data_IF_118206874176
#
_entry.id   IF_118206874176
#
_cell.length_a   1.000
_cell.length_b   1.000
_cell.length_c   1.000
_cell.angle_alpha   90.00
_cell.angle_beta   90.00
_cell.angle_gamma   90.00
#
_symmetry.space_group_name_H-M   'P 1'
#
loop_
_entity.id
_entity.type
_entity.pdbx_description
1 polymer ?
#
# COMPACT_ATOMS: atom_id res chain seq x y z
N UNK A 1 41.32 70.86 31.06
CA UNK A 1 40.22 70.54 30.59
C UNK A 1 39.81 68.72 30.52
N UNK A 2 39.17 68.30 31.65
CA UNK A 2 39.12 66.90 31.49
C UNK A 2 38.02 65.72 31.02
N UNK A 3 38.43 65.36 29.82
CA UNK A 3 37.02 64.82 29.27
C UNK A 3 36.95 63.30 29.96
N UNK A 4 35.72 63.37 30.40
CA UNK A 4 34.99 62.43 30.69
C UNK A 4 34.63 61.19 29.55
N UNK A 5 35.51 59.86 29.68
CA UNK A 5 35.27 59.12 28.19
C UNK A 5 33.90 58.20 28.83
N UNK A 6 32.76 58.46 28.09
CA UNK A 6 31.71 57.64 27.95
C UNK A 6 31.71 56.00 28.09
N UNK A 7 32.68 55.44 28.95
CA UNK A 7 33.02 54.47 28.88
C UNK A 7 30.97 53.10 28.61
N UNK A 8 29.92 53.84 29.33
CA UNK A 8 29.04 53.24 29.36
C UNK A 8 28.42 52.77 28.37
N UNK A 9 28.29 54.13 27.00
CA UNK A 9 27.49 53.80 25.42
C UNK A 9 28.32 52.47 24.79
N UNK A 10 29.61 52.44 24.95
CA UNK A 10 30.37 51.16 24.62
C UNK A 10 30.50 49.93 24.56
N UNK A 11 29.75 49.74 26.07
CA UNK A 11 29.63 48.55 26.88
C UNK A 11 27.81 48.25 26.34
N UNK A 12 27.18 49.21 26.18
CA UNK A 12 25.85 48.99 25.64
C UNK A 12 25.72 48.44 24.47
N UNK A 13 26.54 48.92 23.73
CA UNK A 13 26.42 48.56 22.47
C UNK A 13 27.23 46.93 22.07
N UNK A 14 28.54 46.57 22.82
CA UNK A 14 28.78 45.16 22.95
C UNK A 14 27.50 43.93 23.68
N UNK A 15 26.96 44.60 24.27
CA UNK A 15 25.37 44.13 24.88
C UNK A 15 24.96 43.57 23.86
N UNK A 16 24.28 44.52 23.46
CA UNK A 16 23.14 44.43 22.26
C UNK A 16 23.70 43.64 21.13
N UNK A 17 25.13 43.86 20.43
CA UNK A 17 25.45 42.81 19.39
C UNK A 17 25.49 41.53 19.96
N UNK A 18 26.29 41.30 20.87
CA UNK A 18 26.15 40.28 21.53
C UNK A 18 25.06 39.86 21.98
N UNK A 19 23.81 39.66 22.31
CA UNK A 19 22.30 39.75 21.97
C UNK A 19 21.59 39.25 21.00
N UNK A 20 22.11 40.26 20.14
CA UNK A 20 21.38 39.70 18.48
C UNK A 20 22.49 38.18 18.08
N UNK A 21 23.45 38.34 18.60
CA UNK A 21 24.67 36.78 18.09
C UNK A 21 24.23 35.73 18.86
N UNK A 22 23.56 36.02 20.28
CA UNK A 22 23.13 34.75 20.81
C UNK A 22 21.49 33.89 20.24
N UNK A 23 20.85 34.85 20.15
CA UNK A 23 19.85 34.54 19.43
C UNK A 23 19.88 34.09 18.35
N UNK A 24 20.66 35.01 17.44
CA UNK A 24 20.67 34.31 15.75
C UNK A 24 21.49 32.82 16.17
N UNK A 25 22.58 32.37 16.91
CA UNK A 25 23.01 31.26 16.72
C UNK A 25 22.07 30.28 17.32
N UNK A 26 21.68 30.27 18.36
CA UNK A 26 20.52 29.58 19.16
C UNK A 26 19.32 28.62 18.03
N UNK A 27 18.68 29.84 17.26
CA UNK A 27 17.66 29.73 16.10
C UNK A 27 18.41 28.97 15.00
N UNK A 28 19.46 29.54 14.36
CA UNK A 28 20.18 28.76 13.61
C UNK A 28 20.67 26.73 13.95
N UNK A 29 21.11 26.81 14.93
CA UNK A 29 21.51 25.22 15.80
C UNK A 29 19.57 24.98 15.63
N UNK A 30 18.70 25.70 15.95
CA UNK A 30 17.42 24.64 16.50
C UNK A 30 17.23 24.51 14.88
N UNK A 31 17.24 25.26 14.00
CA UNK A 31 16.74 24.96 12.62
C UNK A 31 17.55 23.89 11.65
N UNK A 32 19.00 24.04 12.30
CA UNK A 32 20.02 22.92 11.85
C UNK A 32 19.51 21.69 12.60
N UNK A 33 19.13 21.71 13.53
CA UNK A 33 18.82 20.11 14.44
C UNK A 33 17.50 19.92 13.77
N UNK A 34 16.68 20.32 13.20
CA UNK A 34 15.06 20.39 12.73
C UNK A 34 15.21 19.62 11.44
N UNK A 35 16.11 20.27 10.53
CA UNK A 35 16.34 20.13 9.18
C UNK A 35 17.36 18.74 8.90
N UNK A 36 18.35 18.55 10.25
CA UNK A 36 18.93 17.25 10.27
C UNK A 36 18.07 16.02 10.66
N UNK A 37 16.75 16.16 11.44
CA UNK A 37 15.97 15.52 11.96
C UNK A 37 15.32 15.01 10.45
N UNK A 38 14.76 16.25 10.02
CA UNK A 38 13.81 15.86 8.91
C UNK A 38 14.65 14.94 7.95
N UNK A 39 15.42 15.04 7.21
CA UNK A 39 16.74 14.65 6.82
C UNK A 39 17.13 12.91 7.09
N UNK A 40 17.21 13.06 8.03
CA UNK A 40 17.24 11.17 9.16
C UNK A 40 16.01 10.65 8.78
N UNK A 41 14.63 10.94 9.00
CA UNK A 41 13.94 10.60 8.84
C UNK A 41 13.59 10.40 7.05
N UNK A 42 13.70 10.69 6.61
CA UNK A 42 13.89 10.85 4.96
C UNK A 42 14.48 9.67 4.63
N UNK A 43 15.66 9.61 5.24
CA UNK A 43 16.94 8.98 4.67
C UNK A 43 16.73 7.77 5.23
N UNK A 44 15.82 7.67 6.69
CA UNK A 44 15.81 6.35 7.55
C UNK A 44 14.36 5.69 6.48
N UNK A 45 13.91 6.78 5.82
CA UNK A 45 12.46 6.05 5.19
C UNK A 45 12.72 5.34 3.74
N UNK A 46 14.04 6.50 3.21
CA UNK A 46 14.45 6.10 1.76
C UNK A 46 15.09 4.91 2.16
N UNK A 47 16.04 4.45 3.02
CA UNK A 47 17.14 3.57 3.39
C UNK A 47 16.64 1.93 3.90
N UNK A 48 15.77 1.61 3.08
CA UNK A 48 15.31 -0.03 3.12
C UNK A 48 13.68 -0.58 3.94
N UNK A 49 12.68 0.10 3.18
CA UNK A 49 11.08 -0.96 3.74
C UNK A 49 11.85 -2.13 2.18
N UNK A 50 12.27 -3.22 2.66
CA UNK A 50 12.61 -3.84 1.96
C UNK A 50 11.23 -4.62 0.90
N UNK A 51 11.25 -4.99 -0.07
CA UNK A 51 10.08 -5.72 -0.83
C UNK A 51 9.55 -6.83 0.06
N UNK A 52 10.23 -7.23 0.55
CA UNK A 52 10.26 -8.50 2.02
C UNK A 52 9.34 -8.18 3.05
N UNK A 53 9.44 -7.09 3.43
CA UNK A 53 8.86 -6.33 4.26
C UNK A 53 7.37 -6.08 3.89
N UNK A 54 7.26 -5.66 3.12
CA UNK A 54 5.67 -4.85 2.16
C UNK A 54 5.08 -6.71 1.93
N UNK A 55 5.53 -7.28 1.68
CA UNK A 55 5.15 -8.37 1.40
C UNK A 55 4.54 -9.37 2.61
N UNK A 56 5.09 -9.03 3.54
CA UNK A 56 4.98 -9.88 4.87
C UNK A 56 3.65 -8.77 5.36
N UNK A 57 3.41 -7.08 5.48
CA UNK A 57 2.88 -6.59 5.96
C UNK A 57 1.56 -6.88 5.29
N UNK A 58 1.37 -7.00 3.57
CA UNK A 58 0.22 -7.22 2.94
C UNK A 58 -0.29 -8.74 3.34
N UNK A 59 0.59 -9.64 3.42
CA UNK A 59 0.04 -11.18 3.98
C UNK A 59 -0.63 -10.87 5.68
N UNK A 60 -0.20 -10.16 6.98
CA UNK A 60 -0.79 -9.20 7.79
C UNK A 60 -2.09 -9.00 7.79
N UNK A 61 -1.80 -8.06 6.64
CA UNK A 61 -3.51 -7.03 6.73
C UNK A 61 -4.41 -8.13 5.57
N UNK A 62 -4.33 -9.21 5.07
CA UNK A 62 -5.07 -10.29 4.83
C UNK A 62 -5.38 -10.95 5.33
N UNK A 63 -4.88 -11.40 6.71
CA UNK A 63 -4.67 -12.40 7.61
C UNK A 63 -5.67 -11.26 8.81
N UNK A 64 -5.61 -10.07 8.63
CA UNK A 64 -6.41 -9.69 9.94
C UNK A 64 -7.52 -8.78 9.15
N UNK A 65 -7.70 -9.29 7.95
CA UNK A 65 -9.27 -8.71 7.53
C UNK A 65 -10.06 -9.78 7.20
N UNK A 66 -9.42 -11.26 7.18
CA UNK A 66 -9.94 -12.58 6.91
C UNK A 66 -11.22 -12.29 8.52
N UNK A 67 -10.04 -12.27 9.72
CA UNK A 67 -10.76 -12.48 11.09
C UNK A 67 -11.45 -11.18 11.17
N UNK A 68 -11.30 -9.75 10.77
CA UNK A 68 -12.60 -8.71 10.97
C UNK A 68 -13.24 -8.34 10.21
N UNK A 69 -13.49 -8.88 8.68
CA UNK A 69 -14.30 -8.44 7.98
C UNK A 69 -13.59 -6.93 7.85
N UNK A 70 -14.35 -6.27 6.79
CA UNK A 70 -14.22 -4.74 6.21
C UNK A 70 -15.27 -4.12 6.36
N UNK A 71 -15.56 -3.00 6.68
CA UNK A 71 -16.40 -1.91 7.09
C UNK A 71 -16.83 -1.42 5.66
N UNK A 72 -17.72 -1.27 4.81
CA UNK A 72 -18.09 -0.56 3.99
C UNK A 72 -19.35 0.31 3.97
N UNK A 73 -19.49 1.09 3.48
CA UNK A 73 -20.79 1.94 3.88
C UNK A 73 -21.98 1.49 5.05
N UNK A 74 -21.08 1.04 6.37
CA UNK A 74 -21.71 1.14 7.52
C UNK A 74 -22.20 -0.76 7.85
N UNK A 75 -21.98 -1.53 7.06
CA UNK A 75 -21.87 -2.79 7.10
C UNK A 75 -20.64 -3.68 6.76
N UNK A 76 -20.40 -4.82 7.48
CA UNK A 76 -19.19 -5.53 7.95
C UNK A 76 -19.57 -6.68 6.62
N UNK A 77 -18.43 -6.47 6.35
CA UNK A 77 -18.21 -7.14 4.72
C UNK A 77 -16.78 -8.52 5.24
N UNK A 78 -17.41 -10.04 5.84
CA UNK A 78 -17.01 -10.94 5.72
C UNK A 78 -16.26 -11.37 4.44
N UNK A 79 -14.84 -11.86 4.65
CA UNK A 79 -13.92 -12.79 3.07
C UNK A 79 -14.22 -14.01 3.66
N UNK A 80 -14.64 -14.71 2.51
CA UNK A 80 -14.29 -16.16 3.52
C UNK A 80 -12.85 -17.18 3.25
N UNK A 81 -11.97 -16.34 2.44
CA UNK A 81 -10.36 -17.02 2.65
C UNK A 81 -9.70 -15.90 2.49
N UNK A 82 -8.62 -15.98 2.92
CA UNK A 82 -7.13 -15.06 2.60
C UNK A 82 -7.46 -14.44 1.28
N UNK A 83 -7.16 -15.27 0.78
CA UNK A 83 -6.86 -15.28 -0.68
C UNK A 83 -8.11 -13.57 -1.40
N UNK A 84 -8.74 -13.68 -1.19
CA UNK A 84 -10.45 -12.94 -1.12
C UNK A 84 -9.22 -11.68 -0.75
N UNK A 85 -9.00 -11.15 -0.06
CA UNK A 85 -7.91 -10.04 0.13
C UNK A 85 -7.01 -9.15 -1.09
N UNK A 86 -6.59 -10.43 -2.38
CA UNK A 86 -5.80 -10.33 -2.83
C UNK A 86 -6.53 -10.63 -4.46
N UNK A 87 -7.58 -11.25 -4.82
CA UNK A 87 -8.23 -11.70 -6.01
C UNK A 87 -9.71 -11.28 -5.92
N UNK A 88 -10.04 -10.85 -5.30
CA UNK A 88 -11.43 -10.00 -5.16
C UNK A 88 -11.75 -8.93 -5.07
N UNK A 89 -13.02 -8.54 -5.33
CA UNK A 89 -13.25 -6.79 -4.96
C UNK A 89 -14.65 -6.78 -4.10
N UNK A 90 -15.26 -5.89 -3.43
CA UNK A 90 -16.53 -5.44 -3.05
C UNK A 90 -17.31 -4.72 -4.53
N UNK A 91 -18.44 -5.17 -5.06
CA UNK A 91 -19.48 -4.75 -5.93
C UNK A 91 -20.62 -4.57 -5.28
N UNK A 92 -21.86 -4.15 -6.08
CA UNK A 92 -23.35 -4.44 -5.86
C UNK A 92 -23.75 -5.30 -6.70
N UNK A 93 -24.83 -6.35 -6.14
CA UNK A 93 -25.52 -6.70 -6.47
C UNK A 93 -26.75 -6.38 -7.42
N UNK A 94 -27.38 -6.92 -8.11
CA UNK A 94 -28.87 -6.19 -8.69
C UNK A 94 -29.99 -5.53 -8.07
N UNK A 95 -29.50 -6.27 -6.35
CA UNK A 95 -30.41 -5.79 -5.43
C UNK A 95 -30.01 -4.40 -4.72
N UNK A 96 -28.66 -4.45 -5.05
CA UNK A 96 -27.86 -3.26 -4.35
C UNK A 96 -26.92 -3.81 -3.10
N UNK A 97 -26.89 -5.18 -2.79
CA UNK A 97 -26.40 -5.76 -1.71
C UNK A 97 -24.94 -5.80 -2.41
N UNK A 98 -24.00 -5.76 -1.09
CA UNK A 98 -22.41 -6.04 -1.04
C UNK A 98 -22.00 -7.30 -1.40
N UNK A 99 -21.31 -7.61 -2.49
CA UNK A 99 -21.22 -9.19 -2.85
C UNK A 99 -19.48 -9.05 -3.17
N UNK A 100 -19.10 -9.92 -2.98
CA UNK A 100 -17.14 -10.47 -3.42
C UNK A 100 -17.17 -11.09 -4.47
N UNK A 101 -16.79 -10.44 -5.58
CA UNK A 101 -16.57 -10.79 -6.92
C UNK A 101 -15.05 -10.88 -7.16
N UNK A 102 -14.87 -12.22 -7.94
CA UNK A 102 -13.18 -11.99 -8.20
C UNK A 102 -12.66 -11.14 -8.91
N UNK A 103 -11.83 -10.65 -9.11
CA UNK A 103 -10.84 -9.98 -10.09
C UNK A 103 -11.05 -10.21 -11.58
N UNK A 104 -11.00 -11.82 -11.80
CA UNK A 104 -11.15 -12.41 -13.00
C UNK A 104 -12.04 -11.98 -14.27
N UNK A 105 -13.45 -11.43 -12.93
CA UNK A 105 -14.57 -11.45 -13.67
C UNK A 105 -14.89 -9.45 -14.29
N UNK A 106 -13.69 -8.96 -13.79
CA UNK A 106 -13.99 -7.18 -13.71
C UNK A 106 -13.14 -6.88 -14.75
N UNK A 107 -13.73 -5.68 -15.26
CA UNK A 107 -12.39 -4.82 -15.93
C UNK A 107 -11.09 -4.64 -15.43
N UNK A 108 -10.16 -4.33 -16.05
CA UNK A 108 -8.91 -4.57 -15.73
C UNK A 108 -8.70 -3.18 -15.04
N UNK A 109 -9.38 -2.09 -14.66
CA UNK A 109 -9.41 -0.94 -14.26
C UNK A 109 -10.01 -1.04 -12.63
N UNK A 110 -10.12 -2.23 -11.77
CA UNK A 110 -10.88 -2.96 -10.55
C UNK A 110 -9.56 -3.48 -10.16
N UNK A 111 -9.84 -3.06 -8.46
CA UNK A 111 -8.45 -3.74 -8.00
C UNK A 111 -9.43 -4.55 -6.56
N UNK A 112 -8.55 -5.43 -6.15
CA UNK A 112 -9.15 -6.14 -5.00
C UNK A 112 -9.29 -5.13 -3.75
N UNK A 113 -9.72 -5.98 -2.71
CA UNK A 113 -10.11 -5.18 -1.68
C UNK A 113 -8.41 -5.39 -0.78
N UNK A 114 -7.38 -5.26 -1.17
CA UNK A 114 -6.19 -5.08 -1.04
C UNK A 114 -5.32 -4.25 -2.17
N UNK A 115 -6.02 -3.23 -2.70
CA UNK A 115 -5.62 -2.42 -4.05
C UNK A 115 -4.84 -3.09 -4.85
N UNK A 116 -4.99 -4.59 -5.20
CA UNK A 116 -4.35 -5.16 -5.97
C UNK A 116 -4.91 -5.14 -7.31
N UNK A 117 -4.30 -5.33 -8.86
CA UNK A 117 -4.73 -5.44 -9.83
C UNK A 117 -4.62 -6.56 -10.74
N UNK A 118 -5.29 -7.14 -11.66
CA UNK A 118 -4.41 -8.45 -12.46
C UNK A 118 -3.41 -7.58 -13.15
N UNK A 119 -2.47 -8.58 -13.15
CA UNK A 119 -1.16 -7.63 -14.17
C UNK A 119 -1.04 -8.82 -15.68
N UNK A 120 -1.72 -10.04 -15.61
CA UNK A 120 -1.15 -11.18 -16.40
C UNK A 120 -2.44 -12.23 -15.68
N UNK A 121 -2.70 -12.83 -16.50
CA UNK A 121 -3.56 -13.93 -16.62
C UNK A 121 -2.99 -15.43 -17.79
N UNK A 122 -2.42 -16.64 -17.59
CA UNK A 122 -1.78 -17.26 -18.50
C UNK A 122 -2.77 -18.51 -18.34
N UNK A 123 -3.12 -19.61 -19.36
CA UNK A 123 -3.40 -20.92 -18.80
C UNK A 123 -2.28 -21.73 -19.34
N UNK A 124 -2.75 -23.23 -19.06
CA UNK A 124 -1.94 -23.94 -19.21
C UNK A 124 -0.66 -24.02 -19.82
N UNK A 125 -1.45 -23.40 -21.21
CA UNK A 125 -0.44 -23.18 -22.43
C UNK A 125 0.26 -22.19 -22.58
N UNK A 126 0.40 -21.57 -21.49
CA UNK A 126 1.26 -20.20 -21.40
C UNK A 126 0.80 -18.89 -22.26
N UNK A 127 -0.40 -19.39 -22.59
CA UNK A 127 -1.56 -17.72 -23.54
C UNK A 127 -1.59 -17.18 -22.69
N UNK A 128 -1.44 -15.94 -23.12
CA UNK A 128 -2.40 -14.75 -21.57
C UNK A 128 -3.72 -14.47 -22.49
N UNK A 129 -4.71 -14.85 -21.64
CA UNK A 129 -5.93 -14.70 -21.57
C UNK A 129 -6.50 -13.25 -21.37
N UNK A 130 -7.63 -12.52 -21.93
CA UNK A 130 -7.85 -10.92 -21.74
C UNK A 130 -9.05 -11.34 -20.68
N UNK A 131 -9.04 -10.28 -19.79
CA UNK A 131 -10.49 -10.11 -18.61
C UNK A 131 -11.02 -9.17 -19.27
N UNK A 132 -12.15 -8.79 -18.96
CA UNK A 132 -13.03 -9.97 -18.05
C UNK A 132 -13.15 -11.20 -18.60
N UNK A 133 -13.06 -12.59 -17.72
CA UNK A 133 -13.48 -13.89 -18.21
C UNK A 133 -14.50 -13.89 -17.87
N UNK A 134 -15.13 -15.25 -18.95
CA UNK A 134 -16.58 -15.65 -19.09
C UNK A 134 -17.24 -15.95 -18.00
N UNK A 135 -18.36 -15.59 -17.42
CA UNK A 135 -18.64 -16.15 -16.12
C UNK A 135 -19.16 -17.23 -16.67
N UNK A 136 -19.18 -18.34 -15.34
CA UNK A 136 -19.68 -20.32 -15.85
C UNK A 136 -18.79 -20.79 -17.28
N UNK A 137 -17.87 -20.06 -17.61
CA UNK A 137 -17.04 -20.72 -18.50
C UNK A 137 -15.71 -21.90 -17.21
N UNK A 138 -15.40 -22.75 -17.46
CA UNK A 138 -14.82 -23.77 -17.20
C UNK A 138 -12.87 -23.50 -17.98
N UNK A 139 -12.31 -23.08 -16.86
CA UNK A 139 -10.88 -22.46 -17.07
C UNK A 139 -9.91 -23.50 -16.45
N UNK A 140 -8.70 -24.30 -16.76
CA UNK A 140 -8.47 -25.38 -15.82
C UNK A 140 -6.39 -24.57 -16.26
N UNK A 141 -5.97 -24.73 -14.73
CA UNK A 141 -4.51 -24.26 -14.83
C UNK A 141 -4.00 -22.84 -14.67
N UNK A 142 -5.24 -22.23 -14.34
CA UNK A 142 -5.08 -20.56 -14.83
C UNK A 142 -4.01 -20.13 -13.91
N UNK A 143 -3.08 -19.68 -14.21
CA UNK A 143 -1.82 -18.83 -13.12
C UNK A 143 -2.09 -17.19 -13.30
N UNK A 144 -2.26 -16.38 -12.11
CA UNK A 144 -3.03 -15.14 -12.33
C UNK A 144 -2.06 -14.88 -11.59
N UNK A 145 -1.46 -13.03 -11.87
CA UNK A 145 -0.63 -12.38 -11.34
C UNK A 145 -0.94 -11.14 -11.40
N UNK A 146 -1.22 -10.89 -9.97
CA UNK A 146 -1.44 -9.46 -9.13
C UNK A 146 -0.61 -8.41 -9.23
N UNK A 147 -0.96 -7.23 -9.40
CA UNK A 147 0.32 -6.48 -9.09
C UNK A 147 -0.16 -4.65 -8.12
N UNK A 148 1.10 -4.48 -7.26
CA UNK A 148 0.44 -4.00 -6.55
C UNK A 148 1.89 -2.82 -5.91
N UNK A 149 1.36 -1.52 -5.95
CA UNK A 149 2.70 -0.62 -5.95
C UNK A 149 2.97 0.41 -4.46
N UNK A 150 3.18 -0.40 -3.71
CA UNK A 150 3.46 0.44 -2.52
C UNK A 150 4.60 1.18 -2.30
N UNK A 151 4.43 2.33 -2.12
CA UNK A 151 6.10 3.33 -1.26
C UNK A 151 6.96 3.18 -2.92
N UNK A 152 6.79 3.62 -3.84
CA UNK A 152 6.86 2.90 -5.04
C UNK A 152 7.96 1.61 -4.94
N UNK A 153 7.89 1.11 -4.43
CA UNK A 153 8.27 -0.82 -4.91
C UNK A 153 7.12 -1.55 -5.54
N UNK A 154 7.38 -2.38 -6.20
CA UNK A 154 5.98 -3.29 -7.09
C UNK A 154 6.48 -4.84 -6.47
N UNK A 155 5.13 -4.62 -5.87
CA UNK A 155 4.98 -6.50 -5.26
C UNK A 155 3.88 -7.15 -5.99
N UNK A 156 4.06 -8.02 -6.04
CA UNK A 156 3.29 -9.20 -7.01
C UNK A 156 3.01 -10.28 -6.27
N UNK A 157 1.14 -10.66 -6.22
CA UNK A 157 0.69 -11.52 -5.72
C UNK A 157 0.39 -13.28 -6.95
N UNK A 158 0.67 -13.91 -6.70
CA UNK A 158 0.46 -15.24 -7.71
C UNK A 158 -0.06 -15.67 -7.11
N UNK A 159 -1.31 -16.53 -7.88
CA UNK A 159 -2.23 -17.39 -7.98
C UNK A 159 -2.59 -18.52 -8.95
N UNK A 160 -2.57 -19.89 -8.42
CA UNK A 160 -2.90 -21.12 -9.73
C UNK A 160 -4.44 -21.49 -8.97
N UNK A 161 -5.21 -21.46 -10.33
CA UNK A 161 -6.74 -21.67 -9.83
C UNK A 161 -6.97 -22.67 -10.83
N UNK A 162 -8.25 -23.10 -10.21
CA UNK A 162 -8.85 -24.22 -11.86
C UNK A 162 -10.18 -23.83 -11.37
N UNK A 163 -10.85 -23.48 -12.31
CA UNK A 163 -12.84 -22.90 -12.28
C UNK A 163 -13.16 -24.98 -12.98
N UNK A 164 -13.75 -25.23 -12.01
CA UNK A 164 -14.58 -26.53 -12.39
C UNK A 164 -15.89 -26.40 -12.35
N UNK A 165 -16.19 -27.32 -12.76
CA UNK A 165 -17.78 -27.05 -13.00
C UNK A 165 -18.48 -27.79 -12.35
N UNK A 166 -19.35 -26.79 -11.53
CA UNK A 166 -20.33 -27.67 -10.03
C UNK A 166 -21.82 -28.15 -11.28
N UNK A 167 -22.23 -27.30 -11.64
CA UNK A 167 -23.55 -28.08 -12.29
C UNK A 167 -23.47 -27.05 -14.08
N UNK A 168 -24.75 -27.18 -14.29
CA UNK A 168 -24.94 -26.87 -15.75
C UNK A 168 -24.95 -25.20 -15.79
N UNK A 169 -25.02 -24.94 -14.48
CA UNK A 169 -25.11 -23.27 -14.53
C UNK A 169 -24.38 -22.65 -14.07
N UNK A 170 -23.38 -23.37 -12.71
CA UNK A 170 -22.10 -22.88 -11.94
C UNK A 170 -21.04 -23.31 -12.18
N UNK A 171 -19.99 -22.63 -11.57
CA UNK A 171 -18.54 -23.00 -11.79
C UNK A 171 -18.20 -22.72 -10.62
N UNK A 172 -16.75 -23.11 -9.63
CA UNK A 172 -15.83 -22.52 -8.42
C UNK A 172 -15.03 -22.74 -9.04
N UNK A 173 -14.32 -21.45 -8.01
CA UNK A 173 -12.73 -21.47 -8.25
C UNK A 173 -12.20 -21.93 -6.91
N UNK A 174 -11.40 -23.03 -7.21
CA UNK A 174 -10.82 -23.71 -6.33
C UNK A 174 -9.25 -23.12 -6.25
N UNK A 175 -8.89 -22.94 -5.31
CA UNK A 175 -7.33 -22.38 -5.33
C UNK A 175 -6.27 -23.84 -4.99
N UNK A 176 -5.12 -24.00 -6.28
CA UNK A 176 -4.12 -25.09 -6.11
C UNK A 176 -2.72 -24.39 -5.82
N UNK A 177 -2.67 -23.31 -5.67
CA UNK A 177 -1.31 -22.44 -4.88
C UNK A 177 -1.17 -21.29 -4.75
N UNK A 178 -0.95 -20.21 -3.85
CA UNK A 178 -1.23 -18.83 -3.50
C UNK A 178 0.14 -18.62 -3.11
N UNK A 179 0.88 -17.11 -3.34
CA UNK A 179 2.11 -16.63 -3.01
C UNK A 179 2.62 -15.70 -3.04
N UNK A 180 3.33 -15.13 -2.60
CA UNK A 180 3.94 -13.56 -3.23
C UNK A 180 5.66 -14.33 -4.03
N UNK A 181 5.70 -13.53 -5.07
CA UNK A 181 6.80 -13.88 -6.06
C UNK A 181 7.98 -12.59 -6.14
N UNK A 182 8.74 -13.01 -6.13
CA UNK A 182 10.29 -11.90 -6.15
C UNK A 182 10.50 -10.92 -7.09
#
# INVERSE_FOLDING_TARGET
MNIKKSKGASLIYVLIILSIITIFTVNFIYFLKERSNIAFVKKSIESRISKKYLEKMEEKNGKRILKKGILKNGVVIIINKKEDYFDSSITRDINGNSELTPLLYLRNDENSIGGFHIKEIKNENGNILKIPLQKNRVYKNLEIVYEKEVLKEKIYFKEKIDINRMNALKVSISIISSGFIE
#
